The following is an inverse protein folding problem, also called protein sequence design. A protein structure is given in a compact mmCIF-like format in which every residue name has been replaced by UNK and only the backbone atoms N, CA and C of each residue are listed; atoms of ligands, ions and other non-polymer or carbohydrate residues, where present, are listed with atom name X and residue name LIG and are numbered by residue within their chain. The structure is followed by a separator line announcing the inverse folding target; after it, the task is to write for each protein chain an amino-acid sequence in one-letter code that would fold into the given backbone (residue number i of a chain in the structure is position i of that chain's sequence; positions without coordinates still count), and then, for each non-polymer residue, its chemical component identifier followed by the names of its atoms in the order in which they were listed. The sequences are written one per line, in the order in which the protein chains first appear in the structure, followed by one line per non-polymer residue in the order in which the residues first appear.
data_IF_515800657311
#
_entry.id   IF_515800657311
#
_cell.length_a   1.000
_cell.length_b   1.000
_cell.length_c   1.000
_cell.angle_alpha   90.00
_cell.angle_beta   90.00
_cell.angle_gamma   90.00
#
_symmetry.space_group_name_H-M   'P 1'
#
loop_
_entity.id
_entity.type
_entity.pdbx_description
1 polymer ?
#
# COMPACT_ATOMS: atom_id res chain seq x y z
N UNK A 1 30.47 -14.56 42.18
CA UNK A 1 29.54 -14.60 40.98
C UNK A 1 28.41 -14.71 41.39
N UNK A 2 27.18 -13.70 41.43
CA UNK A 2 26.00 -13.83 41.66
C UNK A 2 24.96 -14.81 40.65
N UNK A 3 24.38 -15.77 41.16
CA UNK A 3 24.08 -16.38 39.93
C UNK A 3 22.56 -15.67 39.60
N UNK A 4 22.36 -15.17 38.60
CA UNK A 4 20.75 -14.32 38.46
C UNK A 4 20.44 -15.52 38.74
N UNK A 5 18.84 -15.45 39.46
CA UNK A 5 17.99 -16.49 39.29
C UNK A 5 17.08 -16.27 38.47
N UNK A 6 16.42 -17.80 37.81
CA UNK A 6 15.87 -17.69 36.97
C UNK A 6 14.66 -16.95 36.99
N UNK A 7 13.72 -16.76 37.71
CA UNK A 7 12.74 -15.97 38.20
C UNK A 7 12.96 -14.22 37.65
N UNK A 8 14.32 -13.97 38.21
CA UNK A 8 14.73 -12.46 37.78
C UNK A 8 14.96 -12.33 36.54
N UNK A 9 15.75 -13.23 35.77
CA UNK A 9 15.68 -13.78 34.19
C UNK A 9 14.45 -13.06 33.37
N UNK A 10 13.68 -13.93 33.85
CA UNK A 10 11.96 -13.43 33.23
C UNK A 10 11.53 -12.57 33.88
N UNK A 11 11.12 -11.82 34.87
CA UNK A 11 10.90 -10.64 34.68
C UNK A 11 11.75 -9.54 34.43
N UNK A 12 12.89 -9.77 33.65
CA UNK A 12 13.77 -8.65 33.11
C UNK A 12 13.53 -9.17 31.29
N UNK A 13 13.35 -10.48 30.83
CA UNK A 13 12.86 -10.81 29.90
C UNK A 13 11.38 -9.67 29.24
N UNK A 14 10.72 -9.97 30.54
CA UNK A 14 8.98 -9.72 30.23
C UNK A 14 9.40 -8.42 30.32
N UNK A 15 10.00 -7.55 31.17
CA UNK A 15 10.34 -5.75 31.10
C UNK A 15 10.83 -5.36 29.88
N UNK A 16 11.61 -6.21 29.56
CA UNK A 16 12.28 -6.23 27.95
C UNK A 16 11.15 -6.13 27.21
N UNK A 17 10.69 -6.93 26.81
CA UNK A 17 9.23 -7.23 26.23
C UNK A 17 8.44 -6.36 26.08
N UNK A 18 7.97 -5.93 27.40
CA UNK A 18 6.87 -4.84 27.22
C UNK A 18 7.20 -3.57 26.79
N UNK A 19 8.63 -3.11 27.11
CA UNK A 19 9.46 -1.98 26.83
C UNK A 19 9.77 -2.09 25.61
N UNK A 20 10.06 -3.03 24.77
CA UNK A 20 10.09 -2.93 23.16
C UNK A 20 8.36 -3.05 22.72
N UNK A 21 7.79 -3.95 23.12
CA UNK A 21 6.09 -3.86 22.85
C UNK A 21 6.36 -1.98 22.97
N UNK A 22 5.95 -1.30 23.83
CA UNK A 22 6.04 0.54 24.25
C UNK A 22 6.59 0.64 23.06
N UNK A 23 8.01 1.35 23.18
CA UNK A 23 9.31 2.01 22.71
C UNK A 23 9.15 1.01 20.81
N UNK A 24 8.55 0.23 20.06
CA UNK A 24 8.26 0.18 18.55
C UNK A 24 6.88 0.90 18.00
N UNK A 25 7.37 2.53 17.66
CA UNK A 25 6.53 2.97 17.47
C UNK A 25 5.84 2.28 16.00
N UNK A 26 4.20 1.86 16.66
CA UNK A 26 3.50 1.06 15.61
C UNK A 26 3.65 1.62 14.08
N UNK A 27 4.39 0.65 13.27
CA UNK A 27 5.05 1.12 11.83
C UNK A 27 3.95 1.97 11.06
N UNK A 28 2.96 2.13 11.73
CA UNK A 28 1.77 2.50 10.57
C UNK A 28 1.71 4.30 10.92
N UNK A 29 2.53 4.85 10.95
CA UNK A 29 2.67 6.34 10.43
C UNK A 29 2.63 6.99 9.45
N UNK A 30 1.49 6.65 8.44
CA UNK A 30 1.12 6.51 7.40
C UNK A 30 -0.34 6.79 6.76
N UNK A 31 -1.07 6.11 7.73
CA UNK A 31 -2.42 5.78 6.86
C UNK A 31 -3.20 6.41 5.88
N UNK A 32 -2.90 8.00 6.05
CA UNK A 32 -3.50 8.56 4.84
C UNK A 32 -3.02 8.53 3.71
N UNK A 33 -1.87 7.54 3.70
CA UNK A 33 -0.79 7.56 2.10
C UNK A 33 -1.78 6.53 1.71
N UNK A 34 -2.26 5.65 1.78
CA UNK A 34 -2.66 4.64 1.67
C UNK A 34 -3.95 4.46 1.25
N UNK A 35 -4.84 5.32 1.88
CA UNK A 35 -6.14 5.91 1.43
C UNK A 35 -5.82 6.54 0.09
N UNK A 36 -4.96 7.17 0.07
CA UNK A 36 -4.86 8.98 -1.33
C UNK A 36 -4.53 7.62 -2.21
N UNK A 37 -3.24 6.61 -2.37
CA UNK A 37 -2.61 5.44 -3.08
C UNK A 37 -3.51 4.72 -3.44
N UNK A 38 -4.27 4.17 -2.94
CA UNK A 38 -5.45 3.07 -3.29
C UNK A 38 -6.42 3.53 -3.62
N UNK A 39 -7.01 4.68 -3.53
CA UNK A 39 -8.28 5.58 -4.17
C UNK A 39 -7.30 5.72 -5.59
N UNK A 40 -6.29 6.47 -5.91
CA UNK A 40 -5.40 6.99 -7.11
C UNK A 40 -5.21 5.73 -7.97
N UNK A 41 -4.51 4.51 -7.44
CA UNK A 41 -4.84 3.00 -8.16
C UNK A 41 -5.68 2.40 -8.36
N UNK A 42 -6.82 2.50 -7.89
CA UNK A 42 -7.95 1.65 -8.31
C UNK A 42 -8.98 2.81 -9.17
N UNK A 43 -8.59 3.96 -9.82
CA UNK A 43 -9.15 4.71 -10.63
C UNK A 43 -8.68 4.35 -12.10
N UNK A 44 -7.16 3.99 -12.17
CA UNK A 44 -6.86 3.66 -13.48
C UNK A 44 -7.54 2.30 -13.94
N UNK A 45 -7.49 1.42 -13.42
CA UNK A 45 -8.34 0.13 -14.13
C UNK A 45 -9.42 0.01 -14.26
N UNK A 46 -10.33 1.00 -13.28
CA UNK A 46 -11.19 0.96 -13.59
C UNK A 46 -12.07 1.75 -14.67
N UNK A 47 -10.94 3.24 -14.94
CA UNK A 47 -10.83 4.25 -16.05
C UNK A 47 -10.76 3.27 -17.36
N UNK A 48 -9.62 2.47 -17.49
CA UNK A 48 -9.39 1.53 -18.44
C UNK A 48 -10.76 0.70 -19.06
N UNK A 49 -11.11 -0.18 -17.68
CA UNK A 49 -12.71 -0.81 -18.00
C UNK A 49 -13.60 -0.04 -18.83
N UNK A 50 -13.97 1.35 -18.15
CA UNK A 50 -15.26 2.23 -18.60
C UNK A 50 -15.19 2.58 -20.16
N UNK A 51 -13.50 2.95 -20.49
CA UNK A 51 -13.27 3.31 -21.99
C UNK A 51 -13.29 1.95 -22.96
N UNK A 52 -12.82 0.85 -22.74
CA UNK A 52 -12.51 -0.31 -23.25
C UNK A 52 -14.52 -0.42 -23.35
N UNK A 53 -15.09 -0.43 -22.11
CA UNK A 53 -16.61 -0.61 -22.50
C UNK A 53 -17.23 0.45 -23.16
N UNK A 54 -16.87 1.20 -23.93
CA UNK A 54 -17.16 2.59 -24.80
C UNK A 54 -17.99 3.42 -23.80
N UNK A 55 -17.95 3.66 -22.95
CA UNK A 55 -18.62 4.37 -21.78
C UNK A 55 -18.30 5.45 -21.63
N UNK A 56 -16.89 5.63 -21.49
CA UNK A 56 -16.34 6.74 -21.41
C UNK A 56 -15.51 7.07 -22.51
N UNK A 57 -15.23 8.53 -23.47
CA UNK A 57 -14.25 9.09 -24.44
C UNK A 57 -12.67 8.48 -23.87
N UNK A 58 -11.67 7.78 -25.19
CA UNK A 58 -10.29 7.44 -24.88
C UNK A 58 -9.21 8.81 -24.39
N UNK A 59 -9.64 10.03 -24.50
CA UNK A 59 -9.51 10.95 -24.12
C UNK A 59 -9.37 11.76 -22.76
N UNK A 60 -10.49 10.70 -22.24
CA UNK A 60 -10.51 10.27 -20.34
C UNK A 60 -9.16 9.78 -19.89
N UNK A 61 -8.35 9.33 -20.83
CA UNK A 61 -7.41 8.71 -19.95
C UNK A 61 -5.91 9.27 -19.50
N UNK A 62 -6.38 11.01 -20.43
CA UNK A 62 -5.46 12.06 -19.99
C UNK A 62 -5.78 12.10 -18.23
N UNK A 63 -6.40 11.64 -17.60
CA UNK A 63 -6.91 12.15 -16.22
C UNK A 63 -5.98 11.39 -15.42
N UNK A 64 -5.49 10.35 -15.92
CA UNK A 64 -4.52 9.52 -15.04
C UNK A 64 -3.41 9.88 -14.83
N UNK A 65 -2.55 10.98 -15.47
CA UNK A 65 -1.40 11.53 -14.65
C UNK A 65 -1.81 12.86 -14.42
N UNK A 66 -2.92 13.40 -13.99
CA UNK A 66 -3.61 14.24 -13.18
C UNK A 66 -3.91 13.85 -11.47
N UNK A 67 -4.17 12.33 -11.93
CA UNK A 67 -4.47 11.79 -10.44
C UNK A 67 -3.28 11.79 -9.38
N UNK A 68 -2.41 11.12 -10.42
CA UNK A 68 -0.79 10.76 -9.85
C UNK A 68 -0.26 12.00 -9.85
N UNK A 69 -0.48 13.09 -10.26
CA UNK A 69 0.39 13.65 -9.99
C UNK A 69 -0.17 14.50 -8.63
N UNK A 70 -1.67 14.68 -8.67
CA UNK A 70 -2.20 14.88 -7.32
C UNK A 70 -2.01 14.22 -5.66
N UNK A 71 -1.51 13.11 -6.10
CA UNK A 71 -1.45 11.90 -5.13
C UNK A 71 0.40 11.88 -4.82
N UNK A 72 1.10 12.63 -5.49
CA UNK A 72 2.15 12.64 -5.67
C UNK A 72 2.78 13.99 -4.75
N UNK A 73 1.64 15.21 -5.38
CA UNK A 73 1.66 16.32 -4.47
C UNK A 73 1.21 16.38 -3.10
N UNK A 74 -0.19 15.78 -2.92
CA UNK A 74 -0.33 14.91 -1.60
C UNK A 74 0.91 14.55 -0.46
N UNK A 75 1.29 13.29 -1.28
CA UNK A 75 2.86 12.47 -0.45
C UNK A 75 3.84 13.37 -0.04
N UNK A 76 4.01 14.59 -1.14
CA UNK A 76 5.28 15.37 -1.01
C UNK A 76 4.73 16.56 0.36
N UNK A 77 3.62 17.56 -0.04
CA UNK A 77 2.78 18.54 1.33
C UNK A 77 2.67 17.74 2.63
N UNK A 78 2.20 16.52 2.56
CA UNK A 78 2.40 15.66 3.86
C UNK A 78 3.84 15.53 4.51
N UNK A 79 4.86 14.60 3.54
CA UNK A 79 5.89 14.48 3.89
C UNK A 79 6.35 15.84 4.89
N UNK A 80 6.31 16.72 3.99
CA UNK A 80 6.77 18.17 4.70
C UNK A 80 6.00 18.15 5.80
N UNK A 81 5.11 18.35 6.37
CA UNK A 81 4.53 18.40 7.55
C UNK A 81 4.97 17.51 8.28
N UNK A 82 5.13 16.16 8.39
CA UNK A 82 5.28 15.22 9.01
C UNK A 82 7.36 15.15 9.00
N UNK A 83 8.07 15.99 8.62
CA UNK A 83 9.44 15.81 8.71
C UNK A 83 9.72 15.76 10.27
N UNK A 84 9.30 17.15 10.86
CA UNK A 84 9.88 17.63 12.36
C UNK A 84 9.51 15.92 12.97
N UNK A 85 8.68 15.43 12.96
CA UNK A 85 8.40 14.07 13.56
C UNK A 85 8.54 12.91 13.37
N UNK A 86 9.23 12.66 12.16
CA UNK A 86 9.86 11.75 11.17
C UNK A 86 11.36 12.41 11.89
N UNK A 87 12.08 13.35 12.05
CA UNK A 87 13.12 13.05 12.94
C UNK A 87 13.77 12.28 14.63
N UNK A 88 12.90 11.73 14.64
CA UNK A 88 12.68 10.52 15.75
C UNK A 88 12.26 8.96 15.02
N UNK A 89 11.65 8.99 14.10
CA UNK A 89 11.51 7.57 13.42
C UNK A 89 12.48 6.91 13.10
N UNK A 90 12.29 5.31 13.71
CA UNK A 90 13.80 4.58 13.68
C UNK A 90 13.49 4.24 12.49
N UNK A 91 15.04 3.52 11.82
CA UNK A 91 15.67 3.44 10.92
C UNK A 91 14.21 2.31 9.66
N UNK A 92 13.65 1.25 10.53
CA UNK A 92 12.66 1.26 10.14
C UNK A 92 11.42 1.42 9.01
N UNK A 93 11.14 2.47 9.46
CA UNK A 93 9.89 3.34 8.89
C UNK A 93 10.36 3.98 8.05
N UNK A 94 11.74 4.58 7.87
CA UNK A 94 12.31 5.13 6.70
C UNK A 94 12.82 4.34 5.29
N UNK A 95 12.99 2.99 5.93
CA UNK A 95 13.15 2.22 4.52
C UNK A 95 11.77 1.68 4.23
N UNK A 96 10.87 1.35 4.97
CA UNK A 96 9.52 1.56 4.52
C UNK A 96 8.94 2.46 3.52
N UNK A 97 9.42 3.86 3.99
CA UNK A 97 8.79 5.08 2.81
C UNK A 97 9.45 4.51 1.89
N UNK A 98 10.86 4.74 1.42
CA UNK A 98 11.88 4.22 0.34
C UNK A 98 11.10 2.73 -0.17
N UNK A 99 10.56 1.82 0.26
CA UNK A 99 9.78 0.80 -0.60
C UNK A 99 8.76 1.03 -1.29
N UNK A 100 8.18 1.70 -0.04
CA UNK A 100 6.83 2.09 -0.79
C UNK A 100 6.93 2.93 -2.22
N UNK A 101 7.45 3.81 -2.02
CA UNK A 101 8.31 5.01 -3.02
C UNK A 101 8.70 4.30 -4.47
N UNK A 102 9.80 2.79 -3.96
CA UNK A 102 10.28 2.49 -5.29
C UNK A 102 9.74 1.66 -5.63
N UNK A 103 8.38 0.38 -5.19
CA UNK A 103 7.82 -0.30 -5.72
C UNK A 103 6.63 0.65 -6.43
N UNK A 104 6.21 1.45 -5.85
CA UNK A 104 5.10 2.22 -6.81
C UNK A 104 5.99 3.10 -8.09
N UNK A 105 7.10 3.84 -7.62
CA UNK A 105 7.63 4.63 -8.98
C UNK A 105 8.06 3.31 -10.13
N UNK A 106 8.38 2.11 -9.49
CA UNK A 106 9.12 1.47 -10.37
C UNK A 106 7.31 0.93 -11.36
N UNK A 107 5.95 0.29 -10.70
CA UNK A 107 5.45 -0.04 -11.03
C UNK A 107 4.77 1.14 -12.16
N UNK A 108 4.74 2.63 -11.61
CA UNK A 108 4.24 3.83 -12.37
C UNK A 108 5.09 3.49 -13.59
N UNK A 109 6.33 3.67 -13.44
CA UNK A 109 7.82 3.35 -14.80
C UNK A 109 7.17 1.82 -15.84
N UNK A 110 6.91 0.86 -14.87
CA UNK A 110 6.46 0.04 -16.04
C UNK A 110 5.14 0.11 -16.61
N UNK A 111 4.02 0.92 -15.90
CA UNK A 111 2.92 1.02 -16.27
C UNK A 111 2.98 2.25 -17.93
N UNK A 112 3.83 3.16 -17.71
CA UNK A 112 4.46 3.60 -18.93
C UNK A 112 4.65 3.09 -20.09
N UNK A 113 6.04 2.00 -19.82
CA UNK A 113 6.59 1.41 -20.90
C UNK A 113 5.75 0.04 -20.96
N UNK A 114 4.83 -0.42 -20.78
CA UNK A 114 3.73 -1.28 -20.34
C UNK A 114 2.91 -1.06 -21.68
N UNK A 115 1.98 0.23 -21.42
CA UNK A 115 1.09 0.64 -21.95
C UNK A 115 1.67 0.78 -23.95
N UNK A 116 2.81 0.40 -24.21
CA UNK A 116 3.29 0.44 -25.74
C UNK A 116 3.07 -0.93 -25.52
N UNK A 117 3.11 -2.23 -24.55
CA UNK A 117 3.70 -3.23 -25.07
C UNK A 117 3.02 -4.65 -24.30
N UNK A 118 1.75 -4.03 -23.86
CA UNK A 118 0.98 -5.13 -23.53
C UNK A 118 -0.67 -4.67 -23.17
N UNK A 119 -0.92 -5.38 -23.61
CA UNK A 119 -2.56 -4.86 -24.03
C UNK A 119 -3.38 -4.95 -22.60
N UNK A 120 -4.22 -3.73 -22.19
CA UNK A 120 -5.13 -3.35 -21.05
C UNK A 120 -4.93 -3.73 -20.37
N UNK A 121 -5.11 -4.95 -19.48
CA UNK A 121 -5.18 -5.84 -18.09
C UNK A 121 -3.96 -6.17 -17.54
N UNK A 122 -2.89 -6.29 -18.49
CA UNK A 122 -1.21 -6.38 -17.88
C UNK A 122 -1.02 -4.85 -17.39
N UNK A 123 -1.46 -3.82 -17.32
CA UNK A 123 -1.40 -2.61 -16.83
C UNK A 123 -1.57 -2.57 -15.50
N UNK A 124 -3.07 -2.95 -15.34
CA UNK A 124 -3.81 -3.52 -14.35
C UNK A 124 -3.27 -3.98 -12.74
N UNK A 125 -2.67 -5.75 -13.35
CA UNK A 125 -2.25 -6.90 -12.75
C UNK A 125 -0.66 -6.29 -12.24
N UNK A 126 0.24 -5.02 -12.99
CA UNK A 126 1.13 -4.90 -12.53
C UNK A 126 1.23 -3.51 -11.27
N UNK A 127 0.35 -3.13 -10.94
CA UNK A 127 -0.59 -2.55 -9.76
C UNK A 127 -0.37 -2.95 -9.00
N UNK A 128 -1.59 -4.32 -8.92
CA UNK A 128 -2.12 -5.30 -7.80
C UNK A 128 -0.93 -5.90 -7.34
N UNK A 129 -0.13 -6.15 -8.47
CA UNK A 129 1.35 -6.73 -7.34
C UNK A 129 2.34 -6.07 -6.72
N UNK A 130 2.88 -5.04 -7.49
CA UNK A 130 3.39 -3.69 -6.88
C UNK A 130 2.77 -3.55 -5.28
N UNK A 131 1.51 -3.25 -5.51
CA UNK A 131 0.34 -3.29 -3.32
C UNK A 131 1.10 -4.48 -3.27
N UNK A 132 0.55 -5.45 -3.75
CA UNK A 132 0.58 -6.53 -2.25
C UNK A 132 1.81 -6.63 -2.10
N UNK A 133 2.96 -6.40 -3.07
CA UNK A 133 4.36 -7.07 -2.44
C UNK A 133 4.73 -5.80 -0.97
N UNK A 134 4.03 -4.17 -1.45
CA UNK A 134 4.15 -3.68 0.42
C UNK A 134 3.62 -3.70 0.99
N UNK A 135 2.11 -4.18 0.99
CA UNK A 135 1.39 -5.00 1.91
C UNK A 135 2.01 -5.81 2.59
N UNK A 136 2.36 -7.02 1.65
CA UNK A 136 2.58 -8.00 2.19
C UNK A 136 3.89 -8.19 3.40
N UNK A 137 5.10 -7.26 2.72
CA UNK A 137 6.24 -6.89 3.64
C UNK A 137 5.92 -6.15 4.33
N UNK A 138 4.99 -5.27 4.68
CA UNK A 138 4.89 -4.43 5.69
C UNK A 138 4.10 -5.76 6.84
N UNK A 139 3.01 -6.17 6.46
CA UNK A 139 2.77 -7.23 6.76
C UNK A 139 3.97 -8.53 7.60
N UNK A 140 5.04 -8.84 7.42
CA UNK A 140 5.57 -9.41 7.51
C UNK A 140 6.49 -8.99 8.90
N UNK A 141 6.46 -7.92 8.96
CA UNK A 141 6.91 -6.78 9.97
C UNK A 141 5.89 -6.60 11.62
N UNK A 142 5.17 -7.67 11.03
CA UNK A 142 4.05 -7.66 13.02
C UNK A 142 3.06 -6.99 12.47
N UNK A 143 2.65 -6.41 11.30
CA UNK A 143 1.02 -6.18 10.79
C UNK A 143 0.00 -6.85 10.28
N UNK A 144 -0.56 -7.57 11.33
CA UNK A 144 -1.97 -8.70 10.79
C UNK A 144 -2.61 -8.00 9.85
N UNK A 145 -2.94 -6.57 9.80
CA UNK A 145 -3.95 -6.14 9.14
C UNK A 145 -3.70 -5.99 7.80
N UNK A 146 -1.99 -5.33 7.47
CA UNK A 146 -1.30 -5.39 6.45
C UNK A 146 -1.12 -6.34 5.24
N UNK A 147 -1.19 -7.53 6.49
CA UNK A 147 -1.27 -8.91 6.16
C UNK A 147 -2.36 -9.37 4.88
N UNK A 148 -3.59 -9.12 6.17
CA UNK A 148 -4.81 -9.46 5.26
C UNK A 148 -5.05 -8.29 3.91
N UNK A 149 -4.66 -7.27 3.78
CA UNK A 149 -4.90 -6.60 3.14
C UNK A 149 -4.02 -6.90 1.69
N UNK A 150 -2.48 -7.33 1.83
CA UNK A 150 -2.07 -7.82 1.02
C UNK A 150 -2.52 -9.14 0.43
N UNK A 151 -3.40 -10.18 1.40
CA UNK A 151 -3.74 -11.21 0.88
C UNK A 151 -5.47 -10.79 -0.23
N UNK A 152 -6.03 -9.55 0.34
CA UNK A 152 -7.17 -9.09 -0.69
C UNK A 152 -6.45 -8.85 -1.62
N UNK A 153 -6.12 -8.00 -2.40
CA UNK A 153 -5.01 -7.70 -3.30
C UNK A 153 -4.92 -8.93 -4.33
N UNK A 154 -4.48 -9.52 -3.53
CA UNK A 154 -3.57 -10.92 -4.42
C UNK A 154 -4.74 -11.89 -4.89
N UNK A 155 -5.80 -11.61 -3.77
CA UNK A 155 -7.24 -12.78 -4.21
C UNK A 155 -7.76 -11.62 -5.38
N UNK A 156 -7.86 -10.31 -5.71
CA UNK A 156 -8.75 -10.24 -6.54
C UNK A 156 -7.52 -10.36 -7.90
N UNK A 157 -6.37 -9.92 -7.98
CA UNK A 157 -5.22 -10.51 -8.91
C UNK A 157 -6.14 -11.92 -9.32
N UNK A 158 -6.19 -13.01 -8.43
CA UNK A 158 -6.39 -14.34 -8.79
C UNK A 158 -8.22 -14.51 -9.75
N UNK A 159 -9.15 -13.43 -9.21
CA UNK A 159 -10.29 -13.65 -9.64
C UNK A 159 -10.38 -12.85 -10.67
N UNK A 160 -10.07 -11.86 -11.05
CA UNK A 160 -9.60 -11.12 -12.34
C UNK A 160 -9.49 -11.58 -13.55
N UNK A 161 -7.94 -12.77 -13.24
CA UNK A 161 -7.43 -13.45 -14.08
C UNK A 161 -8.56 -14.45 -14.60
N UNK A 162 -9.68 -15.27 -13.47
CA UNK A 162 -10.57 -15.85 -13.97
C UNK A 162 -11.90 -15.12 -14.67
N UNK A 163 -11.95 -14.08 -14.40
CA UNK A 163 -13.17 -12.62 -14.28
C UNK A 163 -13.47 -12.84 -16.17
N UNK A 164 -14.73 -12.69 -16.79
CA UNK A 164 -15.05 -12.10 -17.80
C UNK A 164 -14.07 -10.80 -18.04
N UNK A 165 -13.77 -10.76 -19.01
CA UNK A 165 -13.02 -9.16 -19.63
C UNK A 165 -14.01 -7.99 -19.26
N UNK A 166 -15.11 -8.16 -19.68
CA UNK A 166 -16.01 -6.88 -19.27
C UNK A 166 -16.02 -6.29 -17.39
N UNK A 167 -15.27 -7.30 -16.83
CA UNK A 167 -15.45 -6.82 -15.47
C UNK A 167 -13.92 -6.92 -14.67
N UNK A 168 -13.01 -7.12 -15.18
CA UNK A 168 -11.26 -7.12 -15.03
C UNK A 168 -11.02 -6.13 -14.21
N UNK A 169 -11.13 -4.62 -14.72
CA UNK A 169 -10.74 -3.57 -14.30
C UNK A 169 -11.79 -3.22 -13.06
N UNK A 170 -12.83 -3.49 -12.67
CA UNK A 170 -13.42 -3.47 -11.45
C UNK A 170 -13.35 -4.24 -10.09
N UNK A 171 -12.88 -5.97 -10.54
CA UNK A 171 -12.65 -6.03 -9.73
C UNK A 171 -11.15 -6.05 -8.84
N UNK A 172 -10.14 -5.63 -10.05
CA UNK A 172 -8.78 -4.90 -9.52
C UNK A 172 -9.04 -3.56 -9.06
N UNK A 173 -9.75 -2.81 -9.08
CA UNK A 173 -10.31 -1.50 -8.69
C UNK A 173 -10.93 -2.25 -7.14
N UNK A 174 -11.62 -2.81 -7.04
CA UNK A 174 -12.50 -3.34 -5.96
C UNK A 174 -11.06 -3.66 -4.90
N UNK A 175 -10.11 -4.44 -5.50
CA UNK A 175 -9.37 -5.23 -4.57
C UNK A 175 -8.26 -3.92 -3.90
N UNK A 176 -8.06 -3.19 -5.04
CA UNK A 176 -7.30 -1.78 -4.63
C UNK A 176 -7.64 -1.15 -3.07
N UNK A 177 -9.00 -0.91 -3.65
CA UNK A 177 -9.98 -0.27 -2.60
C UNK A 177 -10.12 -0.79 -1.09
N UNK A 178 -10.22 -1.99 -1.23
CA UNK A 178 -10.97 -2.89 -0.09
C UNK A 178 -9.68 -3.07 0.68
N UNK A 179 -8.38 -3.20 0.10
CA UNK A 179 -6.80 -3.52 -0.08
C UNK A 179 -5.97 -2.13 0.78
N UNK A 180 -5.76 -1.68 -0.54
CA UNK A 180 -4.97 -0.61 0.16
C UNK A 180 -5.65 0.39 0.88
N UNK A 181 -7.01 1.24 0.15
CA UNK A 181 -7.47 2.38 1.05
C UNK A 181 -7.89 1.63 2.31
N UNK A 182 -8.78 0.55 2.42
CA UNK A 182 -9.73 -0.04 3.45
C UNK A 182 -8.27 -0.19 4.65
N UNK A 183 -6.93 -0.86 3.99
CA UNK A 183 -6.13 -1.07 5.02
C UNK A 183 -5.98 0.94 5.78
N UNK A 184 -5.49 1.61 4.60
CA UNK A 184 -5.06 2.82 5.15
C UNK A 184 -6.30 3.62 6.29
N UNK A 185 -7.79 3.42 5.92
CA UNK A 185 -8.70 3.71 6.97
C UNK A 185 -8.64 2.97 8.33
N UNK A 186 -8.43 1.82 8.35
CA UNK A 186 -8.54 0.86 9.83
C UNK A 186 -7.45 1.45 10.41
N UNK A 187 -5.58 1.54 9.91
CA UNK A 187 -4.99 1.97 10.37
C UNK A 187 -5.02 3.82 10.67
N UNK A 188 -5.73 4.39 10.39
CA UNK A 188 -6.52 5.47 10.88
C UNK A 188 -7.29 5.57 11.71
N UNK A 189 -8.29 4.56 12.04
CA UNK A 189 -9.43 4.19 12.52
C UNK A 189 -8.40 3.83 14.26
N UNK A 190 -7.65 2.80 14.14
CA UNK A 190 -6.42 2.74 15.23
C UNK A 190 -5.73 3.18 16.03
N UNK A 191 -5.47 4.70 15.34
CA UNK A 191 -4.69 5.65 16.25
C UNK A 191 -5.38 7.17 17.02
N UNK A 192 -7.43 6.61 16.76
CA UNK A 192 -8.10 6.62 17.87
C UNK A 192 -8.43 5.61 19.25
#
# INVERSE_FOLDING_TARGET
MERIDAAQAREHIEMIDRILAESHPRLCTGGEYFVVWGIGSAFAPVLFQLVNGGIVPSVALWTIPLVLAACAVFSIARARLTRPVLRRSSIVQREFFNVLWLTLGLAFVVNVAVYRIFADAAAAAIWSVAEAIVLLYIGMHGNRRAQIAGIVVVASLIVANFSPTGVVGYVLGAGMLVGYAGFGVSELLARE
#
